data_IF_890748927719
#
_entry.id   IF_890748927719
#
_cell.length_a   1.000
_cell.length_b   1.000
_cell.length_c   1.000
_cell.angle_alpha   90.00
_cell.angle_beta   90.00
_cell.angle_gamma   90.00
#
_symmetry.space_group_name_H-M   'P 1'
#
loop_
_entity.id
_entity.type
_entity.pdbx_description
1 polymer ?
#
# COMPACT_ATOMS: atom_id res chain seq x y z
N UNK A 1 13.01 -0.97 -2.04
CA UNK A 1 12.90 0.02 -1.95
C UNK A 1 11.64 0.68 -3.29
N UNK A 2 10.80 1.08 -2.53
CA UNK A 2 9.42 1.43 -3.75
C UNK A 2 9.61 2.43 -4.10
N UNK A 3 10.23 3.61 -3.77
CA UNK A 3 10.05 4.91 -4.73
C UNK A 3 9.22 6.31 -3.68
N UNK A 4 7.72 5.63 -3.57
CA UNK A 4 6.79 6.36 -3.28
C UNK A 4 7.23 7.42 -2.17
N UNK A 5 6.48 8.75 -1.58
CA UNK A 5 6.36 9.85 -0.68
C UNK A 5 5.32 8.69 0.07
N UNK A 6 5.72 9.15 1.11
CA UNK A 6 4.68 8.38 1.93
C UNK A 6 4.75 9.50 3.73
N UNK A 7 4.03 9.92 3.87
CA UNK A 7 3.42 11.18 4.86
C UNK A 7 4.06 10.61 6.29
N UNK A 8 4.20 11.33 7.10
CA UNK A 8 4.43 11.49 8.50
C UNK A 8 3.42 10.55 9.49
N UNK A 9 3.93 9.25 9.49
CA UNK A 9 2.76 8.34 9.92
C UNK A 9 1.84 8.91 11.29
N UNK A 10 0.79 8.49 11.67
CA UNK A 10 0.11 8.96 12.42
C UNK A 10 0.02 7.92 12.83
N UNK A 11 0.47 7.52 14.05
CA UNK A 11 -0.21 5.70 14.97
C UNK A 11 -0.12 4.52 14.11
N UNK A 12 -1.66 4.52 14.02
CA UNK A 12 -1.78 3.46 12.94
C UNK A 12 -2.50 3.71 11.65
N UNK A 13 -2.19 5.17 11.15
CA UNK A 13 -2.52 5.50 9.66
C UNK A 13 -1.45 5.92 9.00
N UNK A 14 -0.95 4.90 7.96
CA UNK A 14 0.15 5.74 6.58
C UNK A 14 -0.91 5.96 5.74
N UNK A 15 -0.45 7.32 5.02
CA UNK A 15 -0.37 8.24 4.06
C UNK A 15 0.74 7.76 2.57
N UNK A 16 0.08 7.45 1.89
CA UNK A 16 1.23 7.56 0.34
C UNK A 16 0.34 7.77 -0.92
N UNK A 17 1.04 8.83 -1.12
CA UNK A 17 1.23 9.20 -2.39
C UNK A 17 1.41 8.47 -3.79
N UNK A 18 0.45 7.99 -4.57
CA UNK A 18 0.13 7.01 -5.37
C UNK A 18 -0.18 7.40 -6.96
N UNK A 19 -0.81 8.54 -6.81
CA UNK A 19 -1.16 9.52 -8.08
C UNK A 19 -2.00 8.78 -8.80
N UNK A 20 -1.97 8.89 -10.15
CA UNK A 20 -2.91 8.47 -11.43
C UNK A 20 -2.85 6.82 -11.22
N UNK A 21 -1.68 6.23 -10.54
CA UNK A 21 -1.88 4.56 -10.54
C UNK A 21 -2.02 3.98 -9.60
N UNK A 22 -2.79 4.60 -8.93
CA UNK A 22 -3.97 4.29 -7.77
C UNK A 22 -4.55 2.93 -8.36
N UNK A 23 -5.46 3.32 -9.31
CA UNK A 23 -6.07 1.93 -9.71
C UNK A 23 -5.35 0.76 -10.08
N UNK A 24 -4.32 0.79 -10.53
CA UNK A 24 -3.26 -0.39 -11.22
C UNK A 24 -2.67 -0.53 -10.31
N UNK A 25 -2.38 -0.28 -8.96
CA UNK A 25 -1.75 -0.76 -7.71
C UNK A 25 -3.09 -1.43 -7.12
N UNK A 26 -4.20 -1.33 -7.53
CA UNK A 26 -5.29 -1.73 -6.34
C UNK A 26 -5.43 -2.98 -7.41
N UNK A 27 -5.55 -2.93 -8.02
CA UNK A 27 -5.73 -4.33 -9.39
C UNK A 27 -4.49 -5.25 -9.19
N UNK A 28 -2.95 -4.85 -8.89
CA UNK A 28 -2.50 -5.75 -8.39
C UNK A 28 -1.92 -6.22 -7.34
N UNK A 29 -2.24 -5.54 -6.38
CA UNK A 29 -2.88 -5.74 -5.10
C UNK A 29 -3.87 -7.13 -4.68
N UNK A 30 -4.68 -6.42 -5.70
CA UNK A 30 -5.58 -7.78 -5.02
C UNK A 30 -5.19 -8.85 -5.53
N UNK A 31 -4.64 -9.04 -6.97
CA UNK A 31 -3.83 -10.33 -7.37
C UNK A 31 -3.38 -11.24 -6.19
N UNK A 32 -2.74 -10.33 -5.35
CA UNK A 32 -1.76 -10.99 -4.64
C UNK A 32 -2.76 -10.89 -2.79
N UNK A 33 -3.98 -11.11 -2.76
CA UNK A 33 -4.50 -10.99 -1.82
C UNK A 33 -4.73 -9.30 -0.76
N UNK A 34 -4.06 -8.25 -1.57
CA UNK A 34 -3.99 -7.22 -0.54
C UNK A 34 -5.27 -6.43 -1.16
N UNK A 35 -6.19 -6.69 0.02
CA UNK A 35 -7.50 -5.03 -0.60
C UNK A 35 -7.21 -3.69 -0.15
N UNK A 36 -7.39 -3.10 -1.25
CA UNK A 36 -6.99 -1.55 -1.50
C UNK A 36 -8.08 -0.53 -1.67
N UNK A 37 -8.27 0.33 -1.31
CA UNK A 37 -9.21 1.47 -2.12
C UNK A 37 -8.00 2.49 -2.53
N UNK A 38 -8.50 2.33 -3.99
CA UNK A 38 -7.87 3.39 -5.36
C UNK A 38 -8.25 4.59 -4.81
N UNK A 39 -7.10 5.17 -4.77
CA UNK A 39 -7.61 6.74 -4.39
C UNK A 39 -5.48 7.21 -4.54
N UNK A 40 -5.64 8.12 -5.15
CA UNK A 40 -4.24 9.15 -5.34
C UNK A 40 -3.40 9.40 -4.33
N UNK A 41 -4.24 9.64 -3.28
CA UNK A 41 -3.44 9.96 -1.92
C UNK A 41 -4.56 8.22 -0.98
N UNK A 42 -3.36 7.37 -0.99
CA UNK A 42 -4.01 6.08 -0.42
C UNK A 42 -3.75 6.40 1.21
N UNK A 43 -4.61 5.89 1.88
CA UNK A 43 -4.55 5.33 3.03
C UNK A 43 -4.81 4.47 3.62
N UNK A 44 -3.64 3.62 4.55
CA UNK A 44 -3.82 2.67 5.28
C UNK A 44 -3.84 2.57 6.61
N UNK A 45 -4.70 1.56 7.21
CA UNK A 45 -4.78 1.84 8.64
C UNK A 45 -4.62 0.17 9.13
N UNK A 46 -3.45 0.31 10.26
CA UNK A 46 -2.93 -0.69 10.85
C UNK A 46 -4.24 -1.51 12.23
N UNK A 47 -4.68 -2.40 12.33
CA UNK A 47 -5.59 -2.95 13.50
C UNK A 47 -5.46 -4.17 13.85
N UNK A 48 -5.79 -4.15 14.52
CA UNK A 48 -5.47 -5.48 15.32
C UNK A 48 -5.12 -7.39 14.62
N UNK A 49 -6.09 -7.38 13.53
CA UNK A 49 -6.26 -8.11 12.54
C UNK A 49 -5.30 -8.32 11.13
N UNK A 50 -4.17 -7.11 11.62
CA UNK A 50 -3.05 -7.16 10.59
C UNK A 50 -1.68 -7.47 11.34
N UNK A 51 -1.37 -8.56 10.97
CA UNK A 51 -0.39 -9.00 11.49
C UNK A 51 0.90 -8.67 10.93
N UNK A 52 2.68 -8.17 11.00
CA UNK A 52 3.68 -7.79 10.78
C UNK A 52 3.87 -8.93 9.37
N UNK A 53 3.58 -9.89 9.09
CA UNK A 53 3.94 -10.59 8.14
C UNK A 53 2.89 -10.16 6.82
N UNK A 54 1.41 -9.70 7.21
CA UNK A 54 1.22 -9.24 6.33
C UNK A 54 1.43 -7.67 5.42
N UNK A 55 1.49 -7.45 6.75
CA UNK A 55 2.38 -5.74 6.45
C UNK A 55 3.85 -5.87 5.73
N UNK A 56 4.49 -7.00 5.89
CA UNK A 56 5.40 -7.21 4.87
C UNK A 56 5.09 -7.56 3.50
N UNK A 57 4.00 -8.58 3.51
CA UNK A 57 3.76 -8.89 2.20
C UNK A 57 3.06 -7.42 1.54
N UNK A 58 2.43 -6.40 1.95
CA UNK A 58 1.77 -4.87 1.65
C UNK A 58 3.01 -4.68 0.57
N UNK A 59 4.05 -4.38 1.82
CA UNK A 59 5.60 -3.50 0.97
C UNK A 59 6.53 -4.23 0.00
N UNK A 60 6.15 -5.33 0.19
CA UNK A 60 6.90 -6.39 -0.77
C UNK A 60 6.09 -6.35 -2.15
N UNK A 61 4.92 -6.35 -1.81
CA UNK A 61 3.64 -6.39 -3.64
C UNK A 61 3.84 -4.48 -3.76
N UNK A 62 4.50 -3.34 -3.53
CA UNK A 62 4.37 -2.22 -3.19
C UNK A 62 6.06 -2.02 -3.94
N UNK A 63 6.77 -2.54 -3.93
CA UNK A 63 8.35 -2.85 -4.14
C UNK A 63 7.86 -3.39 -5.71
N UNK A 64 7.61 -4.55 -5.78
CA UNK A 64 7.19 -5.06 -7.16
C UNK A 64 6.23 -4.79 -8.18
N UNK A 65 5.57 -3.32 -7.76
CA UNK A 65 4.66 -2.97 -8.69
C UNK A 65 5.43 -1.80 -8.65
N UNK A 66 6.43 -1.53 -8.19
CA UNK A 66 6.91 0.18 -8.99
C UNK A 66 8.65 -0.82 -9.73
N UNK A 67 8.90 -1.65 -9.70
CA UNK A 67 9.88 -2.03 -10.83
C UNK A 67 8.94 -3.22 -11.96
N UNK A 68 7.79 -2.77 -12.04
CA UNK A 68 7.12 -3.15 -13.41
C UNK A 68 7.09 -1.64 -14.33
#
# INVERSE_FOLDING_TARGET
KAGYSVEPVQTNMVYVQVGDQAQALKAFAAERGVKLSAAPRLRMVTHLDVSRAQIEQVVQTFVAFSQK
#
